data_IF_915591318843
#
_entry.id   IF_915591318843
#
_cell.length_a   1.000
_cell.length_b   1.000
_cell.length_c   1.000
_cell.angle_alpha   90.00
_cell.angle_beta   90.00
_cell.angle_gamma   90.00
#
_symmetry.space_group_name_H-M   'P 1'
#
loop_
_entity.id
_entity.type
_entity.pdbx_description
1 polymer ?
#
# COMPACT_ATOMS: atom_id res chain seq x y z
N UNK A 1 -12.50 -36.87 16.66
CA UNK A 1 -11.16 -36.36 15.94
C UNK A 1 -11.72 -34.92 15.38
N UNK A 2 -11.16 -34.19 16.10
CA UNK A 2 -11.71 -32.79 16.23
C UNK A 2 -10.45 -32.29 14.82
N UNK A 3 -11.66 -31.87 13.93
CA UNK A 3 -10.73 -31.04 12.65
C UNK A 3 -10.03 -29.90 13.05
N UNK A 4 -8.75 -30.22 13.36
CA UNK A 4 -7.37 -29.10 13.54
C UNK A 4 -7.09 -28.12 12.50
N UNK A 5 -7.87 -28.21 11.94
CA UNK A 5 -7.79 -26.94 9.99
C UNK A 5 -8.82 -25.70 10.60
N UNK A 6 -8.09 -24.49 11.20
CA UNK A 6 -8.45 -23.29 11.38
C UNK A 6 -9.19 -22.80 9.87
N UNK A 7 -10.52 -23.07 9.65
CA UNK A 7 -10.74 -22.31 8.45
C UNK A 7 -11.46 -20.73 8.54
N UNK A 8 -11.09 -19.81 9.35
CA UNK A 8 -11.01 -19.03 9.77
C UNK A 8 -11.16 -17.81 8.76
N UNK A 9 -10.88 -18.07 7.28
CA UNK A 9 -10.61 -17.63 5.93
C UNK A 9 -12.01 -17.71 5.47
N UNK A 10 -13.37 -17.37 5.31
CA UNK A 10 -14.03 -18.02 4.65
C UNK A 10 -14.46 -17.82 3.29
N UNK A 11 -13.33 -16.41 3.04
CA UNK A 11 -13.11 -16.34 1.64
C UNK A 11 -11.55 -15.35 1.58
N UNK A 12 -10.66 -16.33 0.03
CA UNK A 12 -9.51 -15.78 -0.37
C UNK A 12 -9.46 -15.36 -1.42
N UNK A 13 -8.85 -14.01 -1.53
CA UNK A 13 -8.28 -13.56 -3.11
C UNK A 13 -6.71 -13.86 -3.12
N UNK A 14 -5.80 -13.59 -4.09
CA UNK A 14 -4.81 -13.27 -4.58
C UNK A 14 -4.39 -12.02 -4.67
N UNK A 15 -3.60 -11.62 -3.98
CA UNK A 15 -3.18 -9.72 -4.05
C UNK A 15 -1.80 -9.98 -4.49
N UNK A 16 -1.40 -8.95 -5.24
CA UNK A 16 0.04 -8.51 -5.19
C UNK A 16 0.54 -8.06 -4.12
N UNK A 17 2.07 -8.31 -3.91
CA UNK A 17 2.74 -7.80 -2.80
C UNK A 17 3.44 -6.65 -2.36
N UNK A 18 2.74 -5.69 -3.63
CA UNK A 18 2.75 -3.90 -3.70
C UNK A 18 1.76 -3.42 -2.91
N UNK A 19 0.44 -4.16 -2.97
CA UNK A 19 -0.85 -3.63 -2.71
C UNK A 19 -0.70 -3.79 -0.97
N UNK A 20 -0.49 -4.87 -0.33
CA UNK A 20 0.02 -5.14 0.73
C UNK A 20 0.55 -4.29 1.19
N UNK A 21 2.23 -4.02 1.17
CA UNK A 21 3.42 -2.94 1.73
C UNK A 21 2.58 -1.33 1.28
N UNK A 22 2.01 -1.02 0.14
CA UNK A 22 1.26 -0.08 0.13
C UNK A 22 0.21 0.61 1.30
N UNK A 23 -0.76 -0.58 1.43
CA UNK A 23 -2.15 0.30 1.92
C UNK A 23 -2.21 -0.78 3.25
N UNK A 24 -1.64 -1.37 3.63
CA UNK A 24 -1.75 -2.21 4.82
C UNK A 24 -1.40 -1.83 6.02
N UNK A 25 -1.47 -1.92 7.37
CA UNK A 25 -1.46 -2.28 8.32
C UNK A 25 -0.61 -0.59 8.82
N UNK A 26 0.51 -0.75 9.97
CA UNK A 26 1.14 0.04 10.18
C UNK A 26 3.45 -0.28 9.68
N UNK A 27 3.93 0.53 9.33
CA UNK A 27 5.29 0.08 8.16
C UNK A 27 6.02 1.06 8.79
N UNK A 28 7.39 0.34 9.29
CA UNK A 28 8.57 0.86 9.02
C UNK A 28 9.29 0.47 8.16
N UNK A 29 10.11 1.78 7.44
CA UNK A 29 10.81 1.87 6.41
C UNK A 29 12.09 1.77 6.75
N UNK A 30 13.15 0.62 6.88
CA UNK A 30 14.38 0.67 7.04
C UNK A 30 15.22 0.81 5.95
N UNK A 31 15.37 2.61 5.79
CA UNK A 31 16.25 2.72 4.17
C UNK A 31 17.56 2.20 4.10
N UNK A 32 18.01 2.20 5.07
CA UNK A 32 19.34 1.43 4.57
C UNK A 32 19.62 0.02 4.43
N UNK A 33 18.62 -1.13 5.44
CA UNK A 33 18.46 -2.32 4.73
C UNK A 33 17.76 -2.49 3.72
N UNK A 34 17.13 -1.33 3.21
CA UNK A 34 15.99 -1.78 1.87
C UNK A 34 14.80 -2.39 2.03
N UNK A 35 13.87 -2.75 3.61
CA UNK A 35 13.00 -3.13 3.71
C UNK A 35 11.67 -2.61 4.05
N UNK A 36 10.73 -2.75 4.09
CA UNK A 36 9.50 -2.48 4.88
C UNK A 36 8.90 -3.32 5.59
N UNK A 37 8.99 -3.48 6.72
CA UNK A 37 8.62 -4.05 7.87
C UNK A 37 7.16 -3.85 8.26
N UNK A 38 6.28 -4.64 7.97
CA UNK A 38 4.50 -4.38 8.17
C UNK A 38 4.01 -5.11 9.67
N UNK A 39 3.84 -4.59 10.54
CA UNK A 39 2.97 -4.65 11.90
C UNK A 39 3.57 -5.61 12.77
N UNK A 40 4.89 -4.73 13.13
CA UNK A 40 5.65 -5.39 14.32
C UNK A 40 6.27 -6.82 13.76
N UNK A 41 6.19 -6.64 12.29
CA UNK A 41 7.33 -8.17 11.52
C UNK A 41 6.47 -9.00 11.41
N UNK A 42 5.44 -8.57 11.14
CA UNK A 42 4.20 -9.79 10.41
C UNK A 42 5.16 -10.46 9.08
N UNK A 43 5.17 -9.38 8.44
CA UNK A 43 5.42 -9.32 6.74
C UNK A 43 6.71 -8.31 6.58
N UNK A 44 7.79 -8.83 5.49
CA UNK A 44 8.79 -7.54 5.32
C UNK A 44 8.46 -7.86 3.60
N UNK A 45 8.98 -6.91 2.99
CA UNK A 45 9.04 -6.28 2.09
C UNK A 45 10.49 -6.03 1.47
N UNK A 46 11.15 -6.49 0.61
CA UNK A 46 12.93 -5.81 0.39
C UNK A 46 12.43 -5.22 -1.27
N UNK A 47 13.24 -4.35 -0.75
CA UNK A 47 13.10 -3.00 -2.57
C UNK A 47 14.78 -2.78 -2.82
N UNK A 48 14.89 -2.73 -3.67
CA UNK A 48 16.33 -2.93 -4.05
C UNK A 48 16.70 -1.63 -4.83
N UNK A 49 15.96 -0.75 -4.74
CA UNK A 49 16.46 1.02 -5.41
C UNK A 49 15.81 1.72 -3.89
N UNK A 50 16.88 2.63 -3.48
CA UNK A 50 16.59 3.30 -2.65
C UNK A 50 15.25 5.05 -2.67
N UNK A 51 15.68 4.85 -4.29
CA UNK A 51 14.18 5.60 -5.24
C UNK A 51 12.90 5.45 -5.17
N UNK A 52 12.87 4.20 -5.51
CA UNK A 52 11.82 3.11 -5.37
C UNK A 52 10.98 3.22 -4.04
N UNK A 53 11.82 3.13 -3.18
CA UNK A 53 11.53 2.77 -1.42
C UNK A 53 10.74 4.41 -1.25
N UNK A 54 11.38 5.54 -1.52
CA UNK A 54 11.37 6.67 -1.20
C UNK A 54 9.92 6.89 -1.93
N UNK A 55 9.59 6.46 -3.37
CA UNK A 55 8.85 6.60 -3.76
C UNK A 55 7.34 6.11 -3.29
N UNK A 56 7.30 4.48 -2.81
CA UNK A 56 6.56 4.19 -2.08
C UNK A 56 5.69 4.89 -0.34
N UNK A 57 6.97 5.11 0.15
CA UNK A 57 6.78 5.43 1.38
C UNK A 57 6.21 7.01 0.87
N UNK A 58 6.20 7.54 0.34
CA UNK A 58 5.94 9.42 0.06
C UNK A 58 4.36 9.07 -0.27
N UNK A 59 4.18 7.61 -1.24
CA UNK A 59 2.99 7.52 -1.85
C UNK A 59 2.02 6.91 -1.06
N UNK A 60 2.32 5.93 -0.08
CA UNK A 60 1.82 5.89 0.94
C UNK A 60 1.15 6.72 2.69
N UNK A 61 2.28 7.28 2.34
CA UNK A 61 1.60 8.79 3.35
C UNK A 61 0.53 9.68 2.73
N UNK A 62 0.66 9.68 1.41
CA UNK A 62 -0.36 10.69 0.54
C UNK A 62 -1.90 10.23 0.20
N UNK A 63 -2.13 8.58 0.29
CA UNK A 63 -2.83 7.77 0.37
C UNK A 63 -3.72 7.62 1.77
N UNK A 64 -2.86 7.60 2.41
CA UNK A 64 -3.48 7.65 4.40
C UNK A 64 -3.74 8.95 4.55
N UNK A 65 -3.43 10.47 4.28
CA UNK A 65 -3.89 11.63 4.29
C UNK A 65 -4.94 11.80 3.68
N UNK A 66 -5.14 10.76 2.41
CA UNK A 66 -6.57 11.34 1.47
C UNK A 66 -7.67 10.17 2.05
N UNK A 67 -7.29 9.30 2.66
CA UNK A 67 -8.20 8.34 3.31
C UNK A 67 -9.04 9.00 4.52
N UNK A 68 -7.84 9.57 5.40
CA UNK A 68 -8.61 10.00 6.52
C UNK A 68 -9.19 11.17 6.39
N UNK A 69 -9.25 12.12 5.08
CA UNK A 69 -9.81 13.10 5.04
C UNK A 69 -11.25 12.68 4.18
N UNK A 70 -11.61 11.72 3.53
CA UNK A 70 -12.61 11.09 2.92
C UNK A 70 -13.20 10.69 4.03
N UNK A 71 -13.03 9.96 4.97
CA UNK A 71 -13.30 9.44 6.24
C UNK A 71 -13.95 10.83 6.79
N UNK A 72 -13.32 11.68 7.08
CA UNK A 72 -13.26 12.83 8.49
C UNK A 72 -14.67 13.44 7.68
N UNK A 73 -14.57 13.89 6.30
CA UNK A 73 -15.36 14.66 5.05
C UNK A 73 -16.39 14.05 4.12
N UNK A 74 -16.89 13.34 4.57
CA UNK A 74 -17.44 12.10 3.37
C UNK A 74 -18.44 12.97 2.38
N UNK A 75 -18.35 13.04 1.25
CA UNK A 75 -18.86 13.47 0.01
C UNK A 75 -18.20 14.99 -0.36
N UNK A 76 -17.03 15.56 0.34
CA UNK A 76 -16.14 16.49 -0.09
C UNK A 76 -15.20 16.29 -1.33
N UNK A 77 -15.08 17.14 -2.43
CA UNK A 77 -14.42 16.62 -3.65
C UNK A 77 -12.56 16.43 -2.93
N UNK A 78 -12.12 15.78 -3.90
CA UNK A 78 -10.74 15.72 -3.46
C UNK A 78 -10.07 16.79 -4.08
N UNK A 79 -8.95 17.66 -3.34
CA UNK A 79 -8.21 18.96 -3.78
C UNK A 79 -7.46 18.47 -5.47
N UNK A 80 -6.86 19.06 -5.66
CA UNK A 80 -6.45 19.41 -7.25
C UNK A 80 -5.11 18.58 -6.80
N UNK A 81 -4.56 18.59 -5.74
CA UNK A 81 -3.35 18.00 -5.69
C UNK A 81 -3.61 16.40 -5.46
N UNK A 82 -4.53 16.56 -4.36
CA UNK A 82 -4.79 14.90 -3.83
C UNK A 82 -5.45 14.03 -5.16
N UNK A 83 -6.05 14.58 -6.22
CA UNK A 83 -6.39 14.06 -7.12
C UNK A 83 -5.22 13.40 -8.27
N UNK A 84 -4.01 14.37 -8.53
CA UNK A 84 -3.16 14.09 -9.41
C UNK A 84 -2.27 12.87 -8.64
N UNK A 85 -2.21 12.46 -7.07
CA UNK A 85 -1.73 11.41 -6.00
C UNK A 85 -2.66 10.36 -6.35
N UNK A 86 -4.17 10.34 -7.08
CA UNK A 86 -5.01 9.15 -7.03
C UNK A 86 -4.69 8.88 -8.71
N UNK A 87 -4.52 9.90 -9.47
CA UNK A 87 -3.93 9.65 -10.79
C UNK A 87 -2.92 9.30 -11.20
N UNK A 88 -1.62 9.28 -10.18
CA UNK A 88 -0.49 8.64 -10.24
C UNK A 88 -0.36 6.95 -9.71
N UNK A 89 -1.32 7.16 -8.97
CA UNK A 89 -1.51 5.85 -7.83
C UNK A 89 -2.62 4.53 -9.29
N UNK A 90 -3.27 4.98 -9.95
CA UNK A 90 -3.84 4.56 -10.57
C UNK A 90 -2.81 3.71 -11.84
N UNK A 91 -1.96 4.98 -12.34
CA UNK A 91 -1.53 5.00 -13.09
C UNK A 91 -0.33 3.79 -12.88
N UNK A 92 -0.06 3.60 -11.76
CA UNK A 92 1.39 2.86 -11.44
C UNK A 92 0.45 1.12 -11.12
N UNK A 93 -0.77 1.22 -10.72
CA UNK A 93 -1.42 -0.07 -10.50
C UNK A 93 -2.05 -0.39 -11.92
N UNK A 94 -2.23 0.29 -13.06
CA UNK A 94 -2.35 -0.06 -14.42
C UNK A 94 -1.37 -0.58 -15.16
N UNK A 95 -0.09 -0.73 -14.63
CA UNK A 95 1.06 -0.66 -15.42
C UNK A 95 1.36 -0.60 -17.10
N UNK A 96 0.28 1.09 -17.22
CA UNK A 96 0.19 2.00 -18.30
C UNK A 96 1.46 2.43 -18.86
N UNK A 97 2.65 1.94 -18.03
CA UNK A 97 3.78 2.30 -18.32
C UNK A 97 4.74 1.18 -19.13
N UNK A 98 4.05 0.23 -19.78
CA UNK A 98 4.30 -1.15 -20.50
C UNK A 98 4.27 -0.84 -21.29
N UNK A 99 4.31 0.62 -22.20
CA UNK A 99 4.44 0.36 -23.75
C UNK A 99 5.29 1.84 -24.00
N UNK A 100 6.16 1.58 -23.98
CA UNK A 100 7.80 2.33 -24.71
C UNK A 100 8.65 1.45 -25.13
#
# INVERSE_FOLDING_TARGET
MQAKQFYNAHETTAVEEFSIALLCGDVRCDMYAGVFILDGNRARFAVSDWKTMLAIKTMRARLRDILTKSFKTPGKALTTQQQKWMDIWQKIFSQEFKDK
#
